data_IF_074087206680
#
_entry.id   IF_074087206680
#
_cell.length_a   1.000
_cell.length_b   1.000
_cell.length_c   1.000
_cell.angle_alpha   90.00
_cell.angle_beta   90.00
_cell.angle_gamma   90.00
#
_symmetry.space_group_name_H-M   'P 1'
#
loop_
_entity.id
_entity.type
_entity.pdbx_description
1 polymer ?
#
# COMPACT_ATOMS: atom_id res chain seq x y z
N UNK A 1 -0.47 -26.40 10.84
CA UNK A 1 -0.15 -25.38 9.72
C UNK A 1 -0.41 -23.84 10.07
N UNK A 2 1.45 -22.98 9.43
CA UNK A 2 1.32 -22.22 10.04
C UNK A 2 -0.05 -21.02 9.32
N UNK A 3 -0.11 -20.08 10.44
CA UNK A 3 -1.13 -19.04 9.56
C UNK A 3 -0.20 -17.57 8.92
N UNK A 4 -1.32 -17.06 8.10
CA UNK A 4 -0.20 -15.94 7.38
C UNK A 4 0.19 -15.22 8.20
N UNK A 5 -0.48 -14.87 9.47
CA UNK A 5 0.71 -13.69 10.27
C UNK A 5 1.57 -13.94 10.83
N UNK A 6 1.50 -15.88 11.29
CA UNK A 6 2.87 -16.34 11.75
C UNK A 6 3.62 -16.48 10.47
N UNK A 7 4.05 -16.52 9.06
CA UNK A 7 4.55 -16.50 8.15
C UNK A 7 5.01 -14.90 8.28
N UNK A 8 4.25 -13.67 8.04
CA UNK A 8 5.00 -12.73 8.11
C UNK A 8 5.84 -12.16 9.31
N UNK A 9 4.89 -12.49 10.65
CA UNK A 9 6.29 -12.02 11.51
C UNK A 9 7.32 -12.87 11.17
N UNK A 10 7.45 -14.39 10.78
CA UNK A 10 9.22 -15.48 10.49
C UNK A 10 9.49 -13.97 9.14
N UNK A 11 9.17 -13.39 8.70
CA UNK A 11 9.85 -12.37 7.57
C UNK A 11 9.13 -13.35 6.27
N UNK A 12 8.89 -14.26 6.46
CA UNK A 12 8.53 -15.51 4.74
C UNK A 12 7.75 -14.91 4.07
N UNK A 13 6.91 -13.86 4.42
CA UNK A 13 6.04 -13.20 3.55
C UNK A 13 5.87 -11.55 3.58
N UNK A 14 5.15 -11.08 2.68
CA UNK A 14 5.53 -9.22 2.78
C UNK A 14 4.57 -8.61 2.84
N UNK A 15 4.25 -7.79 3.72
CA UNK A 15 2.90 -6.78 3.23
C UNK A 15 3.36 -5.96 2.37
N UNK A 16 2.26 -5.65 1.38
CA UNK A 16 2.37 -4.59 0.08
C UNK A 16 1.40 -3.18 0.70
N UNK A 17 2.30 -1.82 0.55
CA UNK A 17 0.97 -1.08 1.32
C UNK A 17 0.87 -0.29 -0.39
N UNK A 18 -0.19 -0.01 -0.86
CA UNK A 18 -0.59 0.60 -2.41
C UNK A 18 -1.20 2.05 -2.07
N UNK A 19 -0.13 2.81 -2.87
CA UNK A 19 -0.46 4.31 -2.50
C UNK A 19 0.46 5.39 -1.33
N UNK A 20 1.62 5.56 -1.69
CA UNK A 20 2.09 6.18 -0.39
C UNK A 20 2.29 8.32 -0.03
N UNK A 21 0.69 8.22 0.07
CA UNK A 21 0.39 9.48 0.57
C UNK A 21 0.11 9.50 2.00
N UNK A 22 -0.27 10.45 2.44
CA UNK A 22 -0.06 10.71 4.00
C UNK A 22 -0.67 9.83 4.88
N UNK A 23 -1.78 8.79 4.39
CA UNK A 23 -1.94 7.72 5.09
C UNK A 23 -0.77 6.44 4.96
N UNK A 24 -0.80 6.09 3.61
CA UNK A 24 0.18 4.73 3.15
C UNK A 24 1.64 4.85 3.79
N UNK A 25 2.30 5.88 3.76
CA UNK A 25 3.31 6.34 4.01
C UNK A 25 4.22 5.71 5.18
N UNK A 26 2.72 6.56 6.33
CA UNK A 26 3.10 6.74 7.68
C UNK A 26 2.70 4.99 8.34
N UNK A 27 1.86 4.48 7.46
CA UNK A 27 1.16 2.98 8.02
C UNK A 27 2.74 1.73 7.00
N UNK A 28 3.26 2.11 6.07
CA UNK A 28 4.27 1.22 5.59
C UNK A 28 5.39 1.52 6.40
N UNK A 29 5.56 2.81 7.09
CA UNK A 29 7.16 2.90 7.85
C UNK A 29 7.12 1.79 9.29
N UNK A 30 5.31 2.68 10.00
CA UNK A 30 5.20 1.46 11.11
C UNK A 30 4.96 0.10 10.93
N UNK A 31 4.62 -0.64 9.98
CA UNK A 31 4.85 -2.16 9.82
C UNK A 31 5.99 -2.37 9.64
N UNK A 32 7.04 -1.26 9.14
CA UNK A 32 8.58 -2.03 8.67
C UNK A 32 8.83 -2.10 10.32
N UNK A 33 8.54 -1.56 11.23
CA UNK A 33 9.04 -1.45 12.73
C UNK A 33 9.02 -3.70 12.94
N UNK A 34 8.11 -4.08 12.39
CA UNK A 34 7.80 -5.62 13.06
C UNK A 34 7.94 -6.42 11.92
N UNK A 35 7.56 -5.90 10.32
CA UNK A 35 7.38 -7.01 9.41
C UNK A 35 8.11 -6.46 7.63
N UNK A 36 8.26 -7.60 7.07
CA UNK A 36 9.12 -6.98 5.24
C UNK A 36 8.03 -6.24 4.99
N UNK A 37 7.92 -5.25 4.73
CA UNK A 37 7.29 -4.13 3.60
C UNK A 37 7.59 -3.54 2.34
N UNK A 38 6.79 -3.97 1.40
CA UNK A 38 7.11 -3.05 0.37
C UNK A 38 6.16 -2.08 0.40
N UNK A 39 6.44 -0.77 -0.03
CA UNK A 39 5.97 0.57 -0.19
C UNK A 39 5.46 0.42 -1.61
N UNK A 40 4.22 0.70 -2.28
CA UNK A 40 4.30 0.89 -4.16
C UNK A 40 3.42 2.70 -4.06
N UNK A 41 4.13 2.79 -4.95
CA UNK A 41 3.46 3.94 -5.37
C UNK A 41 3.42 4.07 -6.74
N UNK A 42 2.27 4.41 -7.62
CA UNK A 42 2.69 4.91 -9.27
C UNK A 42 3.48 5.95 -9.79
N UNK A 43 3.66 6.99 -9.05
CA UNK A 43 4.62 8.11 -8.91
C UNK A 43 5.98 7.70 -8.72
N UNK A 44 7.08 7.63 -10.06
CA UNK A 44 8.25 7.57 -9.91
C UNK A 44 8.91 8.46 -9.08
N UNK A 45 8.53 9.52 -9.24
CA UNK A 45 9.15 10.56 -8.44
C UNK A 45 9.28 10.67 -6.70
N UNK A 46 7.97 10.53 -6.40
CA UNK A 46 8.01 9.97 -5.55
C UNK A 46 8.23 8.94 -4.66
N UNK A 47 8.77 7.66 -5.16
CA UNK A 47 9.32 6.54 -5.18
C UNK A 47 11.12 6.72 -5.33
N UNK A 48 11.56 7.33 -5.99
CA UNK A 48 12.87 7.77 -5.91
C UNK A 48 13.35 8.83 -4.74
N UNK A 49 12.37 10.12 -4.76
CA UNK A 49 12.08 10.56 -2.82
C UNK A 49 12.62 9.60 -2.03
N UNK A 50 11.63 8.73 -1.86
CA UNK A 50 11.62 7.82 -0.58
C UNK A 50 12.84 7.09 -0.25
N UNK A 51 13.03 6.57 -1.71
CA UNK A 51 14.43 5.86 -1.86
C UNK A 51 15.77 6.67 -1.40
N UNK A 52 15.53 7.59 -1.08
CA UNK A 52 16.59 8.63 -0.22
C UNK A 52 16.24 8.87 0.64
N UNK A 53 15.14 8.50 1.35
CA UNK A 53 15.13 8.99 2.88
C UNK A 53 14.25 10.04 2.60
N UNK A 54 13.57 10.94 2.10
CA UNK A 54 13.14 11.65 1.82
C UNK A 54 11.52 11.81 1.46
N UNK A 55 10.80 12.49 2.80
CA UNK A 55 9.04 12.60 2.70
C UNK A 55 9.20 14.19 2.50
N UNK A 56 8.57 14.22 0.92
CA UNK A 56 7.94 15.81 0.54
C UNK A 56 6.69 16.33 1.08
N UNK A 57 5.87 15.37 1.91
CA UNK A 57 5.05 15.11 2.71
C UNK A 57 5.16 15.87 4.21
N UNK A 58 6.02 15.63 4.27
CA UNK A 58 6.40 16.18 6.13
C UNK A 58 5.47 14.77 7.13
N UNK A 59 4.75 13.93 6.60
CA UNK A 59 4.41 12.64 6.74
C UNK A 59 5.40 11.68 7.90
N UNK A 60 6.05 11.39 7.59
CA UNK A 60 7.34 10.72 7.97
C UNK A 60 8.80 11.64 8.02
N UNK A 61 8.90 12.97 8.80
CA UNK A 61 10.29 13.48 8.61
C UNK A 61 11.48 12.58 9.37
N UNK A 62 11.43 11.57 10.14
CA UNK A 62 12.54 10.65 10.28
C UNK A 62 13.05 9.75 9.15
N UNK A 63 14.21 10.51 8.67
CA UNK A 63 14.65 9.95 7.27
C UNK A 63 15.07 8.60 7.46
N UNK A 64 16.10 7.77 9.36
CA UNK A 64 16.16 6.87 9.42
C UNK A 64 14.99 5.64 9.69
N UNK A 65 13.90 6.06 9.92
CA UNK A 65 12.71 5.03 9.53
C UNK A 65 12.26 4.76 7.98
N UNK A 66 12.40 5.98 6.97
CA UNK A 66 12.38 5.45 5.49
C UNK A 66 13.37 4.62 5.53
N UNK A 67 14.66 4.60 5.54
CA UNK A 67 15.70 3.86 5.37
C UNK A 67 16.06 2.32 6.31
N UNK A 68 14.72 1.94 7.08
CA UNK A 68 14.57 0.72 7.54
C UNK A 68 15.03 -0.04 6.76
N UNK A 69 15.75 -1.02 7.05
CA UNK A 69 16.08 -2.03 6.16
C UNK A 69 15.27 -3.20 6.18
N UNK A 70 14.10 -3.17 6.43
CA UNK A 70 12.43 -4.26 6.21
C UNK A 70 11.42 -3.20 5.35
N UNK A 71 12.18 -2.17 5.37
CA UNK A 71 11.19 -1.47 4.26
C UNK A 71 11.85 -0.90 2.63
N UNK A 72 11.05 -1.25 1.84
CA UNK A 72 11.27 -0.90 0.43
C UNK A 72 10.65 -0.21 -0.03
N UNK A 73 10.99 0.94 -1.30
CA UNK A 73 9.98 1.47 -1.93
C UNK A 73 9.67 1.22 -3.88
N UNK A 74 8.55 0.70 -4.53
CA UNK A 74 8.93 0.67 -5.73
C UNK A 74 7.67 0.92 -6.76
N UNK A 75 7.73 1.46 -7.52
CA UNK A 75 6.55 2.37 -8.71
C UNK A 75 6.50 0.69 -10.00
N UNK A 76 7.79 0.00 -9.54
CA UNK A 76 7.18 -1.99 -10.31
C UNK A 76 5.88 -2.52 -9.62
N UNK A 77 4.78 -2.38 -10.46
CA UNK A 77 3.84 -3.15 -9.98
C UNK A 77 4.02 -4.50 -9.51
N UNK A 78 4.95 -5.46 -10.00
CA UNK A 78 5.13 -6.88 -10.11
C UNK A 78 5.97 -6.76 -8.97
N UNK A 79 6.29 -6.40 -8.04
CA UNK A 79 6.21 -6.22 -6.70
C UNK A 79 4.83 -6.90 -5.77
N UNK A 80 4.17 -6.47 -6.14
CA UNK A 80 2.93 -6.67 -5.07
C UNK A 80 2.62 -8.31 -5.36
N UNK A 81 3.20 -9.07 -6.21
CA UNK A 81 3.48 -10.64 -6.73
C UNK A 81 3.81 -11.00 -5.60
N UNK A 82 4.90 -10.04 -5.17
CA UNK A 82 5.93 -10.90 -4.40
C UNK A 82 5.02 -11.17 -2.79
N UNK A 83 3.89 -10.35 -2.50
CA UNK A 83 2.93 -9.89 -1.45
C UNK A 83 1.87 -11.08 -1.00
N UNK A 84 1.33 -11.04 0.58
CA UNK A 84 0.29 -11.87 0.40
C UNK A 84 -0.62 -11.46 1.29
N UNK A 85 -0.62 -10.30 1.95
CA UNK A 85 -1.03 -9.13 2.59
C UNK A 85 -0.64 -7.71 1.79
N UNK A 86 -2.11 -7.31 1.41
CA UNK A 86 -1.85 -5.99 0.73
C UNK A 86 -2.83 -4.78 1.29
N UNK A 87 -2.35 -3.62 1.49
CA UNK A 87 -3.34 -2.69 2.72
C UNK A 87 -3.00 -1.72 1.08
N UNK A 88 -4.91 -1.10 0.59
CA UNK A 88 -4.68 -0.16 -0.85
C UNK A 88 -5.16 1.16 0.01
N UNK A 89 -4.39 2.17 0.16
CA UNK A 89 -4.45 3.52 1.11
C UNK A 89 -4.20 4.88 -0.20
N UNK A 90 -5.46 5.04 -1.20
CA UNK A 90 -4.96 5.77 -2.46
C UNK A 90 -6.21 6.53 -2.03
N UNK A 91 -6.28 7.87 -2.78
CA UNK A 91 -7.12 8.43 -1.88
C UNK A 91 -8.49 8.85 -2.57
N UNK A 92 -9.31 9.22 -2.19
CA UNK A 92 -10.58 8.98 -2.41
C UNK A 92 -11.43 10.72 -2.70
N UNK A 93 -11.11 11.73 -3.65
CA UNK A 93 -11.56 12.96 -3.12
C UNK A 93 -13.13 13.12 -3.39
N UNK A 94 -13.52 14.02 -2.53
CA UNK A 94 -14.93 14.61 -2.97
C UNK A 94 -15.02 15.72 -4.27
N UNK A 95 -15.96 15.60 -4.67
CA UNK A 95 -16.73 16.82 -5.79
C UNK A 95 -16.93 17.22 -5.39
N UNK A 96 -17.26 18.48 -5.94
CA UNK A 96 -18.16 19.97 -5.49
C UNK A 96 -19.72 19.47 -5.14
N UNK A 97 -20.31 18.33 -5.82
CA UNK A 97 -21.63 17.58 -5.19
C UNK A 97 -21.80 17.05 -4.25
N UNK A 98 -20.64 16.16 -3.70
CA UNK A 98 -19.87 15.42 -2.56
C UNK A 98 -20.14 14.07 -2.93
N UNK A 99 -20.16 13.51 -4.13
CA UNK A 99 -19.83 12.53 -5.14
C UNK A 99 -18.47 11.70 -4.97
N UNK A 100 -18.24 11.04 -4.21
CA UNK A 100 -16.56 10.34 -3.82
C UNK A 100 -16.28 10.03 -5.33
N UNK A 101 -14.83 10.28 -6.45
CA UNK A 101 -14.30 9.81 -7.07
C UNK A 101 -13.44 8.84 -6.72
N UNK A 102 -14.18 7.96 -7.58
CA UNK A 102 -13.46 6.36 -7.10
C UNK A 102 -12.45 5.85 -8.18
N UNK A 103 -12.30 6.85 -8.98
CA UNK A 103 -10.93 6.85 -10.54
C UNK A 103 -9.78 5.99 -9.36
N UNK A 104 -8.99 6.44 -8.89
CA UNK A 104 -8.19 6.27 -7.58
C UNK A 104 -7.67 4.88 -7.20
N UNK A 105 -9.18 4.48 -6.62
CA UNK A 105 -9.60 3.28 -6.13
C UNK A 105 -9.39 2.21 -6.89
N UNK A 106 -10.60 2.35 -7.94
CA UNK A 106 -10.29 1.42 -9.08
C UNK A 106 -9.14 1.25 -10.03
N UNK A 107 -8.43 1.98 -10.47
CA UNK A 107 -7.26 1.88 -10.71
C UNK A 107 -6.00 1.22 -9.63
N UNK A 108 -6.23 1.60 -8.44
CA UNK A 108 -5.56 0.76 -7.30
C UNK A 108 -5.85 -0.67 -7.45
N UNK A 109 -7.22 -1.42 -7.56
CA UNK A 109 -7.81 -2.38 -7.46
C UNK A 109 -7.13 -3.08 -9.09
N UNK A 110 -7.10 -2.61 -9.91
CA UNK A 110 -6.96 -3.25 -10.90
C UNK A 110 -5.41 -3.76 -11.43
N UNK A 111 -4.37 -2.50 -10.47
CA UNK A 111 -3.32 -3.01 -10.52
C UNK A 111 -3.01 -4.20 -9.45
N UNK A 112 -3.93 -4.29 -8.40
CA UNK A 112 -3.48 -5.34 -7.34
C UNK A 112 -3.68 -6.25 -7.89
N UNK A 113 -5.21 -6.40 -8.77
CA UNK A 113 -6.07 -7.90 -9.39
C UNK A 113 -5.10 -8.31 -10.32
N UNK A 114 -4.35 -7.68 -11.49
CA UNK A 114 -3.09 -8.22 -11.83
C UNK A 114 -1.78 -9.10 -11.60
N UNK A 115 -2.02 -8.60 -10.15
CA UNK A 115 -0.51 -9.04 -9.35
C UNK A 115 -1.20 -10.14 -8.26
N UNK A 116 -2.32 -10.14 -7.93
CA UNK A 116 -2.51 -11.39 -6.77
C UNK A 116 -2.42 -12.72 -7.33
N UNK A 117 -2.12 -13.29 -5.70
CA UNK A 117 -1.37 -14.83 -6.18
C UNK A 117 -2.91 -15.41 -5.28
N UNK A 118 -2.76 -16.41 -5.19
CA UNK A 118 -3.44 -17.49 -4.37
C UNK A 118 -3.45 -17.21 -3.22
N UNK A 119 -4.38 -17.11 -2.20
CA UNK A 119 -4.51 -16.92 -0.61
C UNK A 119 -3.98 -15.56 -0.34
N UNK A 120 -3.42 -14.50 -1.09
CA UNK A 120 -3.73 -13.19 -0.77
C UNK A 120 -4.97 -12.43 -0.33
N UNK A 121 -4.44 -11.94 0.71
CA UNK A 121 -5.76 -10.39 1.43
C UNK A 121 -5.63 -9.70 0.85
N UNK A 122 -6.87 -9.09 0.84
CA UNK A 122 -6.63 -7.67 0.01
C UNK A 122 -7.32 -6.37 1.13
N UNK A 123 -6.45 -5.53 1.96
CA UNK A 123 -7.93 -4.90 2.96
C UNK A 123 -7.28 -3.25 2.17
N UNK A 124 -8.92 -2.68 2.20
CA UNK A 124 -8.94 -1.45 1.89
C UNK A 124 -9.09 -0.48 3.01
N UNK A 125 -8.32 0.50 3.60
CA UNK A 125 -8.44 1.77 4.04
C UNK A 125 -8.79 2.52 3.50
N UNK A 126 -8.65 3.01 2.26
CA UNK A 126 -9.10 4.15 1.86
C UNK A 126 -10.49 4.35 2.50
N UNK A 127 -11.23 5.59 2.42
CA UNK A 127 -12.74 5.71 3.38
C UNK A 127 -13.41 5.99 2.10
N UNK A 128 -14.19 4.93 2.30
CA UNK A 128 -15.73 4.60 1.04
C UNK A 128 -16.91 4.66 1.32
N UNK A 129 -18.08 4.40 0.73
CA UNK A 129 -19.15 4.34 0.75
C UNK A 129 -19.49 2.58 1.47
N UNK A 130 -20.38 2.34 1.96
CA UNK A 130 -20.72 1.02 2.20
C UNK A 130 -20.84 0.10 0.89
N UNK A 131 -20.31 -1.04 1.25
CA UNK A 131 -20.67 -1.75 -0.32
C UNK A 131 -19.49 -1.35 -1.11
N UNK A 132 -18.70 -0.20 -1.39
CA UNK A 132 -17.93 -0.14 -2.73
C UNK A 132 -16.71 -1.15 -2.65
N UNK A 133 -16.66 -2.26 -1.32
CA UNK A 133 -15.51 -3.08 -1.68
C UNK A 133 -15.91 -4.11 -2.90
N UNK A 134 -17.46 -4.61 -2.51
CA UNK A 134 -17.46 -5.67 -3.46
C UNK A 134 -17.91 -4.97 -4.48
N UNK A 135 -18.70 -3.93 -5.03
CA UNK A 135 -19.20 -3.02 -5.91
C UNK A 135 -17.56 -2.81 -7.14
N UNK A 136 -17.10 -2.30 -6.53
CA UNK A 136 -16.19 -1.63 -7.02
C UNK A 136 -14.70 -2.36 -7.18
N UNK A 137 -14.51 -2.81 -5.63
CA UNK A 137 -12.77 -3.21 -5.21
C UNK A 137 -12.58 -4.73 -5.86
N UNK A 138 -13.82 -5.72 -6.34
CA UNK A 138 -13.40 -7.02 -6.68
C UNK A 138 -12.80 -7.65 -7.45
N UNK A 139 -12.00 -8.56 -7.68
CA UNK A 139 -11.32 -8.70 -8.95
C UNK A 139 -12.31 -9.30 -10.20
#
# INVERSE_FOLDING_TARGET
MNTLFERLKAGKEKICVVGLGYVGLPLAVSLAEHFNVVGFDKNPKRIEALRQGIDYTGEVENREKLLNPNLSFTDDPSAIRECKFIIVAVPTPVDKLKNPDLSFLKSASEVVGKNLTKGSVVVYESTVYPGATEEVCVP
#
